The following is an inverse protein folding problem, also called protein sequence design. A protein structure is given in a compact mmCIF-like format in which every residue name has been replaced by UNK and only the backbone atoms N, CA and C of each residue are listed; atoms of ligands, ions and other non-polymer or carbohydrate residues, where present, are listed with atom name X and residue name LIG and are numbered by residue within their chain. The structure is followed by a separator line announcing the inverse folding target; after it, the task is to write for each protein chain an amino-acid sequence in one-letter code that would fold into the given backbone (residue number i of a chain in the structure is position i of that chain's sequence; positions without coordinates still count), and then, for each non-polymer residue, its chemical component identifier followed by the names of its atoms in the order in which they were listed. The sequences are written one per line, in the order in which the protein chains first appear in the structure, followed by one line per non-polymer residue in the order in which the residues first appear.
data_IF_576830633731
#
_entry.id   IF_576830633731
#
_cell.length_a   1.000
_cell.length_b   1.000
_cell.length_c   1.000
_cell.angle_alpha   90.00
_cell.angle_beta   90.00
_cell.angle_gamma   90.00
#
_symmetry.space_group_name_H-M   'P 1'
#
loop_
_entity.id
_entity.type
_entity.pdbx_description
1 polymer ?
#
# COMPACT_ATOMS: atom_id res chain seq x y z
N UNK A 1 -45.55 18.77 35.78
CA UNK A 1 -45.83 18.33 34.78
C UNK A 1 -44.80 19.06 33.64
N UNK A 2 -44.42 20.22 34.15
CA UNK A 2 -42.98 21.43 33.14
C UNK A 2 -41.60 20.64 33.71
N UNK A 3 -41.25 20.02 34.76
CA UNK A 3 -40.32 19.59 35.09
C UNK A 3 -39.89 18.37 34.25
N UNK A 4 -40.74 17.74 33.54
CA UNK A 4 -40.42 16.71 32.78
C UNK A 4 -40.14 17.22 31.25
N UNK A 5 -40.50 18.52 31.07
CA UNK A 5 -40.18 19.23 29.76
C UNK A 5 -38.85 19.18 29.73
N UNK A 6 -38.56 20.66 30.77
CA UNK A 6 -37.09 21.29 30.67
C UNK A 6 -36.12 19.99 30.92
N UNK A 7 -36.29 18.90 31.45
CA UNK A 7 -35.37 17.28 31.50
C UNK A 7 -35.10 16.90 29.97
N UNK A 8 -36.39 17.21 29.41
CA UNK A 8 -36.27 16.48 27.99
C UNK A 8 -35.38 17.47 27.07
N UNK A 9 -36.30 18.52 27.46
CA UNK A 9 -35.30 19.88 26.52
C UNK A 9 -33.61 19.56 26.38
N UNK A 10 -33.45 19.32 28.09
CA UNK A 10 -31.85 19.15 28.06
C UNK A 10 -31.09 18.11 27.47
N UNK A 11 -32.32 16.90 26.99
CA UNK A 11 -31.66 15.66 26.93
C UNK A 11 -31.66 16.08 25.04
N UNK A 12 -32.37 16.23 24.57
CA UNK A 12 -32.25 16.76 23.13
C UNK A 12 -31.36 17.92 23.02
N UNK A 13 -31.01 18.74 23.52
CA UNK A 13 -29.84 19.81 23.59
C UNK A 13 -27.96 18.51 23.42
N UNK A 14 -28.56 17.97 24.32
CA UNK A 14 -26.93 17.25 24.58
C UNK A 14 -26.84 16.24 23.16
N UNK A 15 -27.97 15.67 22.96
CA UNK A 15 -28.06 14.60 22.13
C UNK A 15 -27.61 15.05 20.19
N UNK A 16 -28.26 16.60 20.04
CA UNK A 16 -27.75 17.51 19.19
C UNK A 16 -26.75 17.86 18.79
N UNK A 17 -25.70 17.95 20.11
CA UNK A 17 -24.51 18.24 20.27
C UNK A 17 -23.85 16.88 19.88
N UNK A 18 -23.73 16.04 20.11
CA UNK A 18 -23.36 14.76 19.83
C UNK A 18 -23.56 14.41 18.43
N UNK A 19 -24.39 14.36 17.76
CA UNK A 19 -25.12 14.43 16.54
C UNK A 19 -23.98 15.28 15.79
N UNK A 20 -23.65 16.86 15.89
CA UNK A 20 -23.11 17.61 15.34
C UNK A 20 -21.54 17.32 15.62
N UNK A 21 -21.34 16.99 16.99
CA UNK A 21 -19.78 16.80 17.19
C UNK A 21 -19.26 15.55 16.18
N UNK A 22 -20.68 14.53 16.17
CA UNK A 22 -19.45 13.47 14.97
C UNK A 22 -20.16 14.20 13.70
N UNK A 23 -20.75 14.76 13.21
CA UNK A 23 -21.03 15.26 11.45
C UNK A 23 -19.53 16.52 11.48
N UNK A 24 -19.15 16.44 12.33
CA UNK A 24 -17.84 17.52 12.24
C UNK A 24 -16.53 16.75 12.40
N UNK A 25 -16.29 15.22 13.26
CA UNK A 25 -15.72 14.63 13.18
C UNK A 25 -15.73 14.18 11.57
N UNK A 26 -16.49 13.50 11.00
CA UNK A 26 -17.03 13.09 9.89
C UNK A 26 -16.05 14.04 9.00
N UNK A 27 -16.84 14.90 8.59
CA UNK A 27 -16.03 16.12 8.20
C UNK A 27 -14.39 16.29 7.81
N UNK A 28 -14.15 16.69 9.19
CA UNK A 28 -12.50 16.26 9.36
C UNK A 28 -11.57 15.25 8.63
N UNK A 29 -12.72 14.01 9.38
CA UNK A 29 -11.84 12.69 8.11
C UNK A 29 -11.61 12.94 7.00
N UNK A 30 -12.71 13.18 6.27
CA UNK A 30 -13.15 13.09 4.90
C UNK A 30 -11.95 13.99 4.34
N UNK A 31 -11.83 15.87 5.18
CA UNK A 31 -10.60 16.39 4.47
C UNK A 31 -9.23 16.16 4.61
N UNK A 32 -9.24 15.69 5.77
CA UNK A 32 -7.68 15.43 6.15
C UNK A 32 -7.59 14.40 5.21
N UNK A 33 -8.27 13.04 4.92
CA UNK A 33 -8.05 11.78 3.97
C UNK A 33 -7.89 12.83 2.42
N UNK A 34 -8.75 13.54 2.19
CA UNK A 34 -8.68 13.83 1.15
C UNK A 34 -6.76 15.01 0.60
N UNK A 35 -6.76 15.14 1.38
CA UNK A 35 -5.44 16.06 1.39
C UNK A 35 -4.02 14.81 1.52
N UNK A 36 -4.30 13.97 2.50
CA UNK A 36 -3.47 12.95 2.34
C UNK A 36 -3.20 11.91 0.94
N UNK A 37 -4.29 11.85 0.65
CA UNK A 37 -4.58 11.22 -0.77
C UNK A 37 -3.64 11.91 -1.44
N UNK A 38 -3.69 13.44 -1.67
CA UNK A 38 -2.37 14.10 -2.69
C UNK A 38 -1.25 14.27 -2.12
N UNK A 39 -0.93 13.88 -1.20
CA UNK A 39 0.60 13.67 -0.39
C UNK A 39 0.86 12.47 -0.79
N UNK A 40 0.12 11.47 -0.85
CA UNK A 40 0.64 10.04 -0.51
C UNK A 40 1.57 9.66 -1.26
N UNK A 41 2.18 9.97 -2.61
CA UNK A 41 2.79 9.88 -3.31
C UNK A 41 4.55 10.18 -2.60
N UNK A 42 4.57 11.54 -1.97
CA UNK A 42 5.71 12.43 -1.15
C UNK A 42 5.71 11.12 0.16
N UNK A 43 4.44 10.49 0.69
CA UNK A 43 4.85 9.67 1.96
C UNK A 43 5.16 8.93 1.29
N UNK A 44 5.60 8.53 0.42
CA UNK A 44 5.47 6.63 0.05
C UNK A 44 7.00 6.88 -0.17
N UNK A 45 7.62 8.20 -0.86
CA UNK A 45 8.98 8.16 -1.26
C UNK A 45 9.69 8.57 -0.14
N UNK A 46 8.70 9.40 1.17
CA UNK A 46 9.88 8.94 2.62
C UNK A 46 9.38 8.33 3.34
N UNK A 47 8.84 7.06 2.84
CA UNK A 47 8.96 5.87 3.34
C UNK A 47 10.24 5.35 4.69
N UNK A 48 10.72 5.32 5.38
CA UNK A 48 9.81 4.35 6.64
C UNK A 48 9.29 6.31 7.43
N UNK A 49 9.81 6.86 7.58
CA UNK A 49 9.68 7.95 8.21
C UNK A 49 8.46 8.55 8.51
N UNK A 50 7.50 8.46 7.04
CA UNK A 50 6.28 9.21 6.58
C UNK A 50 5.14 8.34 7.54
N UNK A 51 5.45 7.14 8.19
CA UNK A 51 4.61 5.66 8.67
C UNK A 51 3.12 6.88 9.47
N UNK A 52 2.94 7.47 10.09
CA UNK A 52 1.80 8.65 10.41
C UNK A 52 1.19 8.59 9.38
N UNK A 53 1.44 9.50 8.27
CA UNK A 53 1.16 10.07 7.21
C UNK A 53 0.29 9.13 6.41
N UNK A 54 0.40 7.66 6.87
CA UNK A 54 -0.39 6.20 5.81
C UNK A 54 -1.03 6.00 6.54
N UNK A 55 -0.89 5.94 7.87
CA UNK A 55 -1.87 5.65 8.92
C UNK A 55 -3.03 5.95 8.84
N UNK A 56 -3.29 6.99 9.10
CA UNK A 56 -3.89 8.08 8.96
C UNK A 56 -5.41 8.10 7.90
N UNK A 57 -4.72 7.62 6.50
CA UNK A 57 -5.61 7.33 5.86
C UNK A 57 -6.56 6.22 6.25
N UNK A 58 -5.97 4.73 7.34
CA UNK A 58 -7.15 4.06 7.29
C UNK A 58 -8.18 4.56 7.71
N UNK A 59 -8.52 5.62 8.49
CA UNK A 59 -9.64 6.23 8.88
C UNK A 59 -10.47 6.53 7.82
N UNK A 60 -9.70 7.17 6.63
CA UNK A 60 -10.68 7.74 5.20
C UNK A 60 -10.83 6.23 4.39
N UNK A 61 -10.26 5.18 4.28
CA UNK A 61 -10.39 4.35 3.23
C UNK A 61 -11.53 3.20 3.38
N UNK A 62 -12.68 3.56 4.48
CA UNK A 62 -13.84 2.80 4.92
C UNK A 62 -14.62 2.60 3.85
N UNK A 63 -14.77 3.72 2.69
CA UNK A 63 -15.69 3.13 1.36
C UNK A 63 -15.11 2.61 0.60
N UNK A 64 -15.75 1.97 -0.44
CA UNK A 64 -15.49 1.44 -1.77
C UNK A 64 -14.73 2.73 -2.49
N UNK A 65 -15.55 3.73 -2.25
CA UNK A 65 -15.60 5.27 -3.15
C UNK A 65 -14.15 6.17 -2.91
N UNK A 66 -13.85 5.95 -1.48
CA UNK A 66 -12.27 6.67 -1.29
C UNK A 66 -11.67 5.36 -1.81
N UNK A 67 -11.43 4.56 -1.33
CA UNK A 67 -10.76 3.46 -2.06
C UNK A 67 -10.05 3.77 -3.22
N UNK A 68 -11.43 3.57 -4.26
CA UNK A 68 -11.34 4.20 -5.33
C UNK A 68 -10.46 5.38 -5.79
N UNK A 69 -10.91 6.48 -5.64
CA UNK A 69 -10.52 7.83 -5.23
C UNK A 69 -8.65 7.84 -5.09
N UNK A 70 -8.31 6.81 -4.08
CA UNK A 70 -6.55 7.10 -3.30
C UNK A 70 -6.12 6.34 -4.59
N UNK A 71 -6.53 4.73 -5.12
CA UNK A 71 -5.55 4.41 -6.02
C UNK A 71 -5.44 5.12 -7.60
N UNK A 72 -6.87 6.01 -8.12
CA UNK A 72 -6.30 6.67 -9.38
C UNK A 72 -5.72 8.15 -9.26
N UNK A 73 -5.72 8.61 -7.62
CA UNK A 73 -5.00 9.44 -7.70
C UNK A 73 -3.56 9.04 -7.65
N UNK A 74 -3.47 7.92 -6.71
CA UNK A 74 -1.89 7.80 -6.30
C UNK A 74 -1.31 6.96 -7.76
N UNK A 75 -2.03 6.08 -8.72
CA UNK A 75 -1.47 5.77 -9.99
C UNK A 75 -1.41 6.62 -11.17
N UNK A 76 -2.30 7.38 -10.99
CA UNK A 76 -1.60 8.95 -11.89
C UNK A 76 -0.54 9.92 -11.06
N UNK A 77 -0.20 10.03 -9.97
CA UNK A 77 0.80 10.43 -9.73
C UNK A 77 2.09 9.59 -9.84
N UNK A 78 2.07 8.27 -9.70
CA UNK A 78 3.14 7.81 -9.97
C UNK A 78 3.84 7.36 -11.32
N UNK A 79 2.30 7.25 -11.90
CA UNK A 79 2.86 7.42 -13.32
C UNK A 79 3.54 8.51 -14.34
N UNK A 80 3.32 9.99 -13.49
CA UNK A 80 3.79 11.41 -13.87
C UNK A 80 4.68 11.40 -13.00
N UNK A 81 5.42 10.96 -11.96
CA UNK A 81 6.48 11.47 -11.50
C UNK A 81 7.51 10.57 -11.76
N UNK A 82 7.33 9.48 -11.75
CA UNK A 82 8.42 7.92 -11.45
C UNK A 82 8.42 7.07 -12.73
N UNK A 83 7.09 6.60 -13.52
CA UNK A 83 7.34 6.31 -14.98
C UNK A 83 7.83 6.91 -16.03
N UNK A 84 8.59 7.51 -16.10
CA UNK A 84 9.46 7.94 -17.73
C UNK A 84 10.77 7.40 -17.66
N UNK A 85 11.29 7.79 -18.50
CA UNK A 85 12.73 6.86 -19.29
C UNK A 85 13.39 7.46 -18.57
N UNK A 86 13.54 8.76 -18.02
CA UNK A 86 14.87 9.20 -17.44
C UNK A 86 15.29 9.22 -15.93
N UNK A 87 14.46 8.06 -15.31
CA UNK A 87 14.45 7.78 -13.79
C UNK A 87 14.97 6.66 -14.00
N UNK A 88 15.92 6.62 -12.44
CA UNK A 88 16.93 5.28 -12.59
C UNK A 88 16.28 4.49 -11.92
N UNK A 89 16.54 2.83 -12.60
CA UNK A 89 15.85 1.79 -12.08
C UNK A 89 15.96 1.35 -10.59
N UNK A 90 16.93 1.93 -10.15
CA UNK A 90 17.03 1.46 -8.48
C UNK A 90 16.12 2.42 -7.68
N UNK A 91 15.77 3.29 -8.34
CA UNK A 91 14.90 4.77 -7.41
C UNK A 91 13.64 3.93 -7.89
N UNK A 92 12.83 3.52 -9.08
CA UNK A 92 11.73 2.92 -9.36
C UNK A 92 11.43 2.30 -8.66
N UNK A 93 12.97 0.84 -8.15
CA UNK A 93 12.67 -0.54 -7.81
C UNK A 93 12.76 -0.13 -5.83
N UNK A 94 13.41 1.42 -5.34
CA UNK A 94 13.02 1.94 -4.11
C UNK A 94 11.75 1.81 -3.88
N UNK A 95 11.41 3.24 -4.89
CA UNK A 95 10.08 3.51 -4.53
C UNK A 95 8.87 2.54 -4.54
N UNK A 96 9.23 1.35 -5.51
CA UNK A 96 8.14 0.11 -5.69
C UNK A 96 8.50 -0.75 -4.54
N UNK A 97 9.61 -1.47 -3.69
CA UNK A 97 9.66 -1.78 -2.24
C UNK A 97 8.81 -0.81 -1.26
N UNK A 98 8.64 0.79 -1.18
CA UNK A 98 8.50 1.35 -0.13
C UNK A 98 6.85 1.35 -0.31
N UNK A 99 6.26 1.34 -1.67
CA UNK A 99 5.12 1.20 -2.02
C UNK A 99 4.21 -0.19 -1.34
N UNK A 100 5.00 -0.71 -1.67
CA UNK A 100 4.94 -2.16 -0.86
C UNK A 100 4.32 -2.76 0.37
N UNK A 101 5.84 -1.87 1.42
CA UNK A 101 5.53 -1.76 2.69
C UNK A 101 4.64 -0.80 2.86
N UNK A 102 4.31 0.94 2.56
CA UNK A 102 3.75 1.50 3.05
C UNK A 102 1.97 0.61 2.65
N UNK A 103 1.74 0.29 1.31
CA UNK A 103 0.45 -0.61 1.02
C UNK A 103 0.09 -1.63 2.20
N UNK A 104 0.87 -2.53 2.37
CA UNK A 104 0.82 -3.58 3.63
C UNK A 104 0.08 -3.17 4.80
N UNK A 105 1.00 -1.42 5.20
CA UNK A 105 0.24 -1.03 6.47
C UNK A 105 -1.02 -0.85 5.83
N UNK A 106 -1.42 -0.28 5.06
CA UNK A 106 -2.55 0.48 4.91
C UNK A 106 -4.06 -0.70 5.00
N UNK A 107 -3.24 -1.57 4.07
CA UNK A 107 -4.59 -2.43 3.47
C UNK A 107 -3.71 -3.90 3.95
N UNK A 108 -3.90 -4.61 4.91
CA UNK A 108 -3.14 -5.82 5.24
C UNK A 108 -3.66 -6.94 3.88
N UNK A 109 -5.36 -6.95 3.79
CA UNK A 109 -5.66 -7.95 2.40
C UNK A 109 -4.48 -7.47 1.19
N UNK A 110 -4.05 -6.93 0.85
CA UNK A 110 -3.19 -6.61 -0.16
C UNK A 110 -4.21 -5.66 -1.41
N UNK A 111 -5.45 -5.89 -1.58
CA UNK A 111 -6.65 -5.37 -2.71
C UNK A 111 -5.62 -3.88 -3.25
N UNK A 112 -5.86 -3.08 -2.33
CA UNK A 112 -5.29 -1.80 -2.70
C UNK A 112 -4.12 -1.87 -3.50
N UNK A 113 -3.05 -2.54 -2.79
CA UNK A 113 -1.86 -2.50 -3.38
C UNK A 113 -1.61 -3.56 -4.93
N UNK A 114 -2.73 -4.69 -5.14
CA UNK A 114 -2.64 -4.76 -6.28
C UNK A 114 -2.94 -4.38 -7.33
N UNK A 115 -4.00 -3.11 -7.25
CA UNK A 115 -4.30 -2.10 -7.82
C UNK A 115 -3.29 -1.31 -8.08
N UNK A 116 -2.97 -0.43 -7.56
CA UNK A 116 -1.87 0.61 -7.32
C UNK A 116 -0.69 -0.25 -8.12
N UNK A 117 -0.33 -1.04 -7.58
CA UNK A 117 1.31 -1.87 -8.66
C UNK A 117 1.12 -2.12 -9.76
N UNK A 118 -0.06 -2.42 -10.34
CA UNK A 118 -0.13 -2.67 -11.94
C UNK A 118 0.87 -2.10 -12.72
N UNK A 119 0.33 -0.92 -12.55
CA UNK A 119 1.27 0.14 -13.33
C UNK A 119 2.51 0.26 -13.40
N UNK A 120 3.31 0.62 -11.92
CA UNK A 120 4.77 -0.26 -12.16
C UNK A 120 5.08 -1.30 -12.34
N UNK A 121 4.68 -2.47 -12.04
CA UNK A 121 4.78 -3.80 -12.18
C UNK A 121 5.06 -4.01 -13.69
N UNK A 122 4.29 -3.89 -14.58
CA UNK A 122 4.39 -3.62 -16.49
C UNK A 122 5.44 -2.69 -16.82
N UNK A 123 5.78 -1.18 -15.79
CA UNK A 123 6.91 -0.91 -16.52
C UNK A 123 8.28 -1.28 -16.01
N UNK A 124 8.11 -2.04 -14.90
CA UNK A 124 9.43 -2.71 -14.63
C UNK A 124 9.61 -3.89 -15.20
N UNK A 125 8.68 -4.80 -15.52
CA UNK A 125 8.78 -5.47 -16.56
C UNK A 125 9.57 -5.37 -18.39
N UNK A 126 8.52 -4.18 -18.68
CA UNK A 126 9.12 -3.37 -20.02
C UNK A 126 10.57 -3.12 -19.84
N UNK A 127 11.08 -3.11 -18.57
CA UNK A 127 12.84 -2.63 -19.00
C UNK A 127 13.31 -3.53 -18.67
N UNK A 128 14.24 -3.96 -19.74
CA UNK A 128 15.45 -4.81 -19.87
C UNK A 128 16.63 -4.49 -18.97
N UNK A 129 16.56 -3.70 -18.22
CA UNK A 129 17.78 -3.51 -17.22
C UNK A 129 16.94 -3.75 -15.61
N UNK A 130 15.84 -4.28 -15.78
CA UNK A 130 15.35 -4.30 -14.40
C UNK A 130 16.05 -5.49 -13.59
N UNK A 131 16.09 -6.50 -14.69
CA UNK A 131 16.86 -8.14 -14.06
C UNK A 131 18.09 -7.69 -13.38
N UNK A 132 18.90 -6.95 -14.01
CA UNK A 132 20.64 -6.69 -13.84
C UNK A 132 20.56 -6.04 -12.79
N UNK A 133 19.71 -4.77 -11.96
CA UNK A 133 19.89 -3.67 -11.35
C UNK A 133 19.18 -4.76 -9.99
N UNK A 134 18.71 -5.22 -10.17
CA UNK A 134 18.07 -6.45 -8.84
C UNK A 134 18.94 -7.42 -8.57
N UNK A 135 19.91 -8.35 -9.63
CA UNK A 135 20.82 -9.27 -9.18
C UNK A 135 21.65 -8.48 -8.60
N UNK A 136 22.43 -7.36 -8.84
CA UNK A 136 23.53 -6.47 -8.39
C UNK A 136 23.70 -5.99 -6.93
N UNK A 137 21.77 -5.86 -7.11
CA UNK A 137 21.50 -5.22 -5.47
C UNK A 137 21.50 -6.64 -4.30
N UNK A 138 20.88 -7.19 -5.12
CA UNK A 138 21.23 -9.04 -4.11
C UNK A 138 23.28 -9.19 -3.77
N UNK A 139 23.48 -9.05 -5.13
CA UNK A 139 25.19 -9.62 -5.21
C UNK A 139 25.67 -8.29 -4.51
N UNK A 140 25.29 -7.50 -4.37
CA UNK A 140 25.97 -6.09 -3.58
C UNK A 140 26.99 -6.61 -2.00
N UNK A 141 26.21 -7.19 -1.31
CA UNK A 141 26.74 -7.89 -0.14
C UNK A 141 28.15 -8.40 -0.28
N UNK A 142 27.74 -9.20 -1.37
CA UNK A 142 29.78 -10.12 -1.75
C UNK A 142 30.54 -9.21 -2.43
N UNK A 143 30.22 -8.21 -2.94
CA UNK A 143 31.23 -7.45 -3.99
C UNK A 143 32.16 -6.15 -3.20
N UNK A 144 32.97 -5.73 -3.61
CA UNK A 144 33.92 -4.98 -3.04
C UNK A 144 33.63 -4.17 -3.12
N UNK A 145 33.63 -2.67 -2.59
CA UNK A 145 33.22 -1.15 -2.73
C UNK A 145 33.48 -0.97 -4.18
N UNK A 146 32.80 -0.57 -5.12
CA UNK A 146 33.34 0.07 -6.46
C UNK A 146 32.65 1.26 -6.93
N UNK A 147 31.83 1.89 -6.06
CA UNK A 147 31.54 3.08 -7.10
C UNK A 147 30.48 3.75 -5.84
N UNK A 148 29.93 5.18 -6.04
CA UNK A 148 28.32 5.50 -5.56
C UNK A 148 27.14 5.30 -5.67
N UNK A 149 27.20 4.09 -6.61
CA UNK A 149 26.20 3.27 -7.45
C UNK A 149 25.71 2.30 -6.23
N UNK A 150 26.88 2.09 -5.58
CA UNK A 150 26.79 0.52 -4.94
C UNK A 150 26.16 1.19 -3.72
N UNK A 151 26.29 2.29 -3.24
CA UNK A 151 25.47 2.49 -1.73
C UNK A 151 24.18 2.35 -2.26
N UNK A 152 23.72 3.12 -3.11
CA UNK A 152 22.03 3.74 -3.37
C UNK A 152 21.35 1.57 -3.59
N UNK A 153 22.28 0.97 -4.03
CA UNK A 153 22.18 -0.57 -4.37
C UNK A 153 22.31 -1.52 -3.36
N UNK A 154 23.17 -1.53 -2.38
CA UNK A 154 23.16 -1.83 -0.90
C UNK A 154 21.85 -1.72 -0.32
N UNK A 155 21.63 -0.51 0.07
CA UNK A 155 20.67 -0.06 1.04
C UNK A 155 19.58 -0.69 0.64
N UNK A 156 19.09 -0.91 -1.33
CA UNK A 156 18.39 -1.70 -1.53
C UNK A 156 18.15 -3.28 -1.35
N UNK A 157 19.06 -3.84 -1.29
CA UNK A 157 19.36 -4.94 -0.76
C UNK A 157 19.05 -5.12 1.04
N UNK A 158 19.57 -4.12 1.79
CA UNK A 158 19.26 -4.02 2.96
C UNK A 158 17.69 -4.36 3.26
N UNK A 159 16.80 -3.21 2.43
CA UNK A 159 15.68 -3.44 2.16
C UNK A 159 14.81 -4.72 1.94
N UNK A 160 15.01 -5.58 0.96
CA UNK A 160 14.95 -6.63 0.30
C UNK A 160 15.30 -8.17 1.62
N UNK A 161 16.35 -7.52 1.94
CA UNK A 161 16.30 -8.61 3.02
C UNK A 161 15.86 -8.18 4.23
N UNK A 162 15.48 -7.28 4.67
CA UNK A 162 14.54 -7.24 5.88
C UNK A 162 13.68 -8.11 6.05
N UNK A 163 12.85 -8.26 5.16
CA UNK A 163 11.63 -8.83 5.28
C UNK A 163 10.16 -8.07 5.40
N UNK A 164 9.17 -7.99 4.94
CA UNK A 164 8.27 -7.99 6.04
C UNK A 164 8.03 -7.95 7.18
N UNK A 165 7.98 -7.06 8.40
CA UNK A 165 7.60 -7.62 9.52
C UNK A 165 6.48 -8.51 9.50
N UNK A 166 6.34 -9.75 9.97
CA UNK A 166 5.75 -10.82 9.87
C UNK A 166 4.06 -10.41 10.55
N UNK A 167 3.45 -9.64 9.93
CA UNK A 167 1.74 -9.57 10.64
C UNK A 167 1.25 -11.32 10.03
N UNK A 168 0.92 -11.89 10.78
CA UNK A 168 0.66 -13.17 10.81
C UNK A 168 1.02 -13.73 9.50
N UNK A 169 1.81 -14.67 10.03
CA UNK A 169 1.83 -15.95 9.13
C UNK A 169 0.73 -16.87 8.98
N UNK A 170 0.67 -17.27 7.97
CA UNK A 170 -0.90 -18.20 7.44
C UNK A 170 -0.32 -19.00 6.63
N UNK A 171 0.19 -19.59 6.06
CA UNK A 171 0.29 -20.87 5.28
C UNK A 171 1.24 -20.34 3.81
N UNK A 172 2.25 -21.22 3.60
CA UNK A 172 2.66 -20.89 2.54
C UNK A 172 2.52 -21.67 1.20
N UNK A 173 3.16 -20.59 -0.26
CA UNK A 173 2.01 -20.26 -1.64
C UNK A 173 1.33 -21.58 -2.12
N UNK A 174 1.20 -22.57 -1.62
CA UNK A 174 0.18 -23.98 -1.93
C UNK A 174 -0.92 -24.96 -1.20
N UNK A 175 -1.01 -24.42 -0.46
CA UNK A 175 -2.01 -25.16 0.60
C UNK A 175 -2.84 -24.54 1.39
N UNK A 176 -4.59 -24.43 0.66
CA UNK A 176 -5.89 -24.16 0.96
C UNK A 176 -5.76 -24.39 1.99
N UNK A 177 -5.31 -23.44 3.44
CA UNK A 177 -5.81 -23.33 4.90
C UNK A 177 -6.72 -23.69 5.11
N UNK A 178 -7.29 -25.22 5.10
CA UNK A 178 -8.83 -25.43 5.48
C UNK A 178 -9.38 -25.27 6.51
N UNK A 179 -8.54 -24.95 7.67
CA UNK A 179 -8.42 -24.41 9.83
C UNK A 179 -8.58 -22.85 9.56
N UNK A 180 -9.03 -22.00 7.91
CA UNK A 180 -8.78 -20.68 8.78
C UNK A 180 -9.95 -20.37 8.77
N UNK A 181 -10.51 -20.33 10.46
CA UNK A 181 -11.69 -19.59 10.68
C UNK A 181 -11.75 -18.15 10.67
N UNK A 182 -10.86 -17.60 10.21
CA UNK A 182 -11.12 -16.27 10.34
C UNK A 182 -11.09 -15.58 8.24
N UNK A 183 -11.52 -16.84 7.71
CA UNK A 183 -11.36 -16.62 6.60
C UNK A 183 -12.90 -15.85 6.16
N UNK A 184 -12.89 -15.15 5.31
CA UNK A 184 -13.81 -13.91 4.77
C UNK A 184 -13.96 -13.92 3.36
N UNK A 185 -15.11 -13.77 2.85
CA UNK A 185 -15.27 -13.25 1.31
C UNK A 185 -14.30 -12.25 0.58
N UNK A 186 -13.49 -12.25 -0.19
CA UNK A 186 -13.29 -11.39 -0.99
C UNK A 186 -14.00 -10.01 -1.02
N UNK A 187 -13.42 -8.57 -0.67
CA UNK A 187 -14.09 -7.20 -0.55
C UNK A 187 -14.95 -6.61 -2.09
N UNK A 188 -15.58 -6.48 -2.00
CA UNK A 188 -16.29 -5.78 -3.68
C UNK A 188 -15.17 -4.99 -4.31
N UNK A 189 -14.36 -4.68 -3.77
CA UNK A 189 -13.12 -3.63 -4.89
C UNK A 189 -12.20 -4.58 -5.36
N UNK A 190 -12.16 -5.86 -4.70
CA UNK A 190 -11.14 -6.66 -5.43
C UNK A 190 -11.11 -7.26 -7.08
N UNK A 191 -10.51 -6.90 -8.05
CA UNK A 191 -10.60 -7.60 -9.32
C UNK A 191 -11.07 -9.02 -9.53
N UNK A 192 -11.00 -9.59 -10.82
CA UNK A 192 -11.47 -11.00 -10.60
C UNK A 192 -10.05 -11.47 -10.79
N UNK A 193 -8.93 -10.97 -11.28
CA UNK A 193 -7.36 -11.15 -11.12
C UNK A 193 -6.93 -11.04 -9.55
N UNK A 194 -7.48 -11.12 -8.60
CA UNK A 194 -7.29 -10.29 -7.25
C UNK A 194 -6.61 -12.27 -6.76
N UNK A 195 -5.84 -12.03 -6.30
CA UNK A 195 -5.62 -13.88 -5.63
C UNK A 195 -4.75 -12.85 -3.94
N UNK A 196 -5.07 -13.00 -3.10
CA UNK A 196 -4.98 -13.00 -1.79
C UNK A 196 -3.57 -13.27 -1.91
N UNK A 197 -2.52 -12.53 -2.19
CA UNK A 197 -1.06 -12.90 -2.06
C UNK A 197 -0.92 -13.32 -0.13
N UNK A 198 -1.02 -14.71 -0.04
CA UNK A 198 -0.87 -14.67 1.51
C UNK A 198 0.66 -15.01 1.06
N UNK A 199 1.13 -13.89 2.22
CA UNK A 199 3.08 -14.09 2.39
C UNK A 199 3.77 -13.51 1.50
N UNK A 200 3.27 -13.04 0.17
CA UNK A 200 4.48 -12.61 -0.64
C UNK A 200 5.35 -11.12 0.30
N UNK A 201 6.38 -11.85 0.49
CA UNK A 201 7.04 -11.13 0.78
C UNK A 201 7.86 -9.55 -0.38
N UNK A 202 8.72 -8.74 -0.09
CA UNK A 202 8.92 -7.71 -0.72
C UNK A 202 9.52 -8.45 -2.11
N UNK A 203 10.37 -9.37 -1.69
CA UNK A 203 10.77 -10.44 -2.56
C UNK A 203 10.10 -11.30 -3.14
N UNK A 204 9.26 -12.06 -2.85
CA UNK A 204 7.84 -12.75 -3.35
C UNK A 204 7.65 -11.95 -4.35
N UNK A 205 7.11 -10.39 -4.25
CA UNK A 205 6.68 -9.73 -5.21
C UNK A 205 7.21 -9.26 -5.93
N UNK A 206 8.61 -9.04 -6.27
CA UNK A 206 9.78 -8.60 -7.49
C UNK A 206 9.67 -10.17 -8.15
N UNK A 207 9.36 -11.49 -7.63
CA UNK A 207 9.87 -12.48 -8.26
C UNK A 207 8.62 -12.36 -9.05
N UNK A 208 7.50 -12.16 -8.56
CA UNK A 208 6.34 -12.55 -9.67
C UNK A 208 6.05 -11.72 -10.64
N UNK A 209 6.78 -10.68 -10.53
CA UNK A 209 7.20 -9.46 -11.92
C UNK A 209 7.02 -10.35 -12.94
N UNK A 210 8.36 -11.81 -13.43
CA UNK A 210 7.87 -12.47 -14.41
C UNK A 210 7.63 -13.43 -14.04
N UNK A 211 7.42 -14.83 -13.27
CA UNK A 211 6.57 -15.14 -12.98
C UNK A 211 4.82 -15.11 -13.55
N UNK A 212 4.86 -14.49 -14.29
CA UNK A 212 3.57 -14.43 -15.16
C UNK A 212 2.99 -15.85 -16.05
N UNK A 213 2.39 -16.34 -14.79
CA UNK A 213 1.89 -17.92 -15.56
C UNK A 213 1.40 -17.63 -16.75
N UNK A 214 2.00 -17.51 -17.91
CA UNK A 214 1.27 -17.59 -19.43
C UNK A 214 -0.01 -18.72 -19.46
N UNK A 215 -1.63 -17.86 -19.10
CA UNK A 215 -2.55 -18.78 -19.72
C UNK A 215 -2.22 -18.82 -20.85
N UNK A 216 -2.43 -20.10 -21.52
CA UNK A 216 -1.87 -20.67 -22.62
C UNK A 216 -3.45 -20.17 -23.29
N UNK A 217 -3.82 -19.32 -23.92
CA UNK A 217 -5.05 -19.21 -24.62
C UNK A 217 -5.31 -20.09 -25.87
#
# INVERSE_FOLDING_TARGET
MELDVAARIGEDDIEQRKEDLESWKCIAIVRLGQLRVSELFDSIVEWPESLGGVEDLRSYIISPKTRLQLTTTFTSALATRLQHPAAATSDILRAYISLICAFTVLDPRGVLLDRASRGIRRYLRERDDTLCVIERGVMSESLPELSEDTEDLSELAQELGKGIPAIQQGGGLEELDYDDLCWAPDPVDAGPEFQRSKGLDVTGSLISLWDSKEYWT
#
